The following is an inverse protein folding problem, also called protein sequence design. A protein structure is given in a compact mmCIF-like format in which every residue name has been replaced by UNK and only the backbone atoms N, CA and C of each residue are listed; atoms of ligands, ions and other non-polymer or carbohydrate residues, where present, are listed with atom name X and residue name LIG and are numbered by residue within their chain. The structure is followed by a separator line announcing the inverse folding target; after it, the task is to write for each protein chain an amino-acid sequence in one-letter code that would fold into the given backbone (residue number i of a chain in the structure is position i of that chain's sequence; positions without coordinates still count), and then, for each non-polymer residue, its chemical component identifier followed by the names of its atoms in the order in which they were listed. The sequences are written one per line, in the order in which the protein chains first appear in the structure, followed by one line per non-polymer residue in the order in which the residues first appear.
data_IF_166257142295
#
_entry.id   IF_166257142295
#
_cell.length_a   1.000
_cell.length_b   1.000
_cell.length_c   1.000
_cell.angle_alpha   90.00
_cell.angle_beta   90.00
_cell.angle_gamma   90.00
#
_symmetry.space_group_name_H-M   'P 1'
#
loop_
_entity.id
_entity.type
_entity.pdbx_description
1 polymer ?
#
# COMPACT_ATOMS: atom_id res chain seq x y z
N UNK A 1 6.57 14.20 10.17
CA UNK A 1 5.90 12.83 9.45
C UNK A 1 6.92 12.32 8.81
N UNK A 2 7.17 11.03 8.63
CA UNK A 2 8.09 11.06 7.29
C UNK A 2 7.68 11.17 5.92
N UNK A 3 8.70 11.43 5.23
CA UNK A 3 8.78 11.37 4.10
C UNK A 3 7.91 10.39 3.20
N UNK A 4 8.49 9.31 3.72
CA UNK A 4 7.92 8.04 2.49
C UNK A 4 7.65 6.56 3.94
N UNK A 5 6.32 6.12 3.69
CA UNK A 5 6.02 5.02 4.39
C UNK A 5 5.40 3.91 3.35
N UNK A 6 6.10 3.04 3.90
CA UNK A 6 5.57 1.47 3.99
C UNK A 6 4.19 1.02 4.80
N UNK A 7 3.05 0.59 4.03
CA UNK A 7 1.80 1.00 4.81
C UNK A 7 1.26 -0.77 4.60
N UNK A 8 1.45 -1.36 5.01
CA UNK A 8 0.82 -2.99 4.72
C UNK A 8 -1.12 -3.21 5.63
N UNK A 9 -1.46 -3.89 4.53
CA UNK A 9 -2.89 -3.83 5.42
C UNK A 9 -3.30 -5.36 4.71
N UNK A 10 -3.94 -6.33 5.52
CA UNK A 10 -4.59 -7.62 5.10
C UNK A 10 -5.98 -7.21 4.40
N UNK A 11 -6.27 -7.76 3.52
CA UNK A 11 -7.53 -7.53 2.31
C UNK A 11 -8.33 -8.58 2.18
N UNK A 12 -9.11 -8.76 1.60
CA UNK A 12 -9.89 -9.96 1.17
C UNK A 12 -10.32 -9.25 0.18
N UNK A 13 -9.45 -9.23 -1.71
CA UNK A 13 -9.74 -9.27 -3.12
C UNK A 13 -10.53 -9.56 -3.86
N UNK A 14 -10.11 -10.86 -3.67
CA UNK A 14 -10.08 -11.98 -4.89
C UNK A 14 -11.18 -12.54 -4.69
N UNK A 15 -12.25 -12.38 -3.20
CA UNK A 15 -13.46 -12.82 -2.71
C UNK A 15 -13.88 -14.53 -2.42
N UNK A 16 -12.25 -14.93 -3.03
CA UNK A 16 -12.08 -16.72 -2.46
C UNK A 16 -11.67 -16.67 -1.09
N UNK A 17 -11.02 -17.91 -0.88
CA UNK A 17 -10.53 -17.99 0.60
C UNK A 17 -8.94 -17.63 0.74
N UNK A 18 -8.33 -16.88 -0.12
CA UNK A 18 -7.04 -16.66 -0.20
C UNK A 18 -6.84 -15.78 0.39
N UNK A 19 -5.64 -15.50 1.33
CA UNK A 19 -5.86 -14.30 2.32
C UNK A 19 -4.66 -13.12 1.51
N UNK A 20 -5.22 -12.07 1.00
CA UNK A 20 -4.08 -10.66 0.25
C UNK A 20 -3.77 -9.65 1.49
N UNK A 21 -2.47 -9.43 1.01
CA UNK A 21 -1.47 -8.41 1.41
C UNK A 21 -1.34 -7.07 0.75
N UNK A 22 -2.09 -6.20 0.81
CA UNK A 22 -1.88 -4.75 0.20
C UNK A 22 -0.54 -3.94 0.75
N UNK A 23 0.76 -3.76 0.43
CA UNK A 23 1.31 -3.06 0.51
C UNK A 23 1.57 -1.61 -0.23
N UNK A 24 1.47 -1.01 0.30
CA UNK A 24 0.99 0.96 -0.42
C UNK A 24 2.61 1.32 0.11
N UNK A 25 3.11 1.66 -0.71
CA UNK A 25 4.41 2.74 -1.02
C UNK A 25 4.03 4.29 -0.68
N UNK A 26 4.12 4.72 0.05
CA UNK A 26 3.33 6.26 0.46
C UNK A 26 3.90 7.50 0.49
N UNK A 27 4.02 8.72 -0.37
CA UNK A 27 4.99 9.54 -0.69
C UNK A 27 4.44 11.05 -0.30
N UNK A 28 4.61 11.62 0.83
CA UNK A 28 4.18 12.69 1.29
C UNK A 28 4.34 13.86 0.13
N UNK A 29 5.42 14.13 -0.71
CA UNK A 29 5.89 14.58 -1.86
C UNK A 29 5.02 14.59 -2.96
N UNK A 30 3.90 13.75 -3.02
CA UNK A 30 3.02 13.46 -4.47
C UNK A 30 2.03 14.61 -4.36
N UNK A 31 1.52 15.13 -5.32
CA UNK A 31 0.04 15.52 -5.46
C UNK A 31 -0.48 14.54 -4.97
N UNK A 32 -1.91 14.78 -4.33
CA UNK A 32 -3.10 13.98 -3.98
C UNK A 32 -3.97 14.68 -5.08
N UNK A 33 -4.22 13.87 -5.82
CA UNK A 33 -5.31 14.10 -7.12
C UNK A 33 -6.40 13.86 -6.54
N UNK A 34 -6.66 13.14 -5.80
CA UNK A 34 -8.31 12.42 -5.03
C UNK A 34 -8.90 13.99 -4.92
N UNK A 35 -10.39 14.29 -6.01
CA UNK A 35 -11.25 15.32 -5.35
C UNK A 35 -11.44 14.87 -4.08
N UNK A 36 -11.38 16.20 -3.10
CA UNK A 36 -12.05 16.12 -1.60
C UNK A 36 -13.87 15.87 -1.77
N UNK A 37 -14.17 14.84 -1.33
CA UNK A 37 -15.59 14.75 -1.41
C UNK A 37 -16.16 15.42 -0.17
N UNK A 38 -16.28 16.62 -0.22
CA UNK A 38 -16.86 17.63 0.53
C UNK A 38 -16.14 19.14 -0.39
N UNK A 39 -17.30 19.79 -1.21
CA UNK A 39 -18.93 20.04 -0.56
C UNK A 39 -19.65 20.34 -2.19
N UNK A 40 -20.69 19.09 -1.48
CA UNK A 40 -22.17 20.35 -1.89
C UNK A 40 -22.68 21.09 -1.13
N UNK A 41 -22.77 22.30 -2.09
CA UNK A 41 -23.02 23.49 -1.05
C UNK A 41 -22.11 24.47 -0.47
N UNK A 42 -22.52 25.53 -1.86
CA UNK A 42 -22.07 26.90 -1.26
C UNK A 42 -21.08 27.82 -1.32
N UNK A 43 -20.75 28.46 -1.82
CA UNK A 43 -19.79 29.83 -1.37
C UNK A 43 -18.32 29.88 -1.78
N UNK A 44 -18.20 30.95 -2.32
CA UNK A 44 -16.78 32.04 -2.67
C UNK A 44 -15.56 31.20 -3.28
N UNK A 45 -15.74 32.02 -4.32
CA UNK A 45 -13.60 31.87 -5.05
C UNK A 45 -12.75 32.82 -4.15
N UNK A 46 -11.80 32.16 -3.51
CA UNK A 46 -10.56 33.22 -2.63
C UNK A 46 -10.13 33.04 -2.09
N UNK A 47 -9.94 30.88 -1.41
CA UNK A 47 -9.17 30.04 -0.78
C UNK A 47 -8.48 29.47 -1.74
N UNK A 48 -7.08 29.43 -2.11
CA UNK A 48 -6.00 28.18 -2.48
C UNK A 48 -6.59 27.06 -1.62
N UNK A 49 -7.18 25.62 -2.15
CA UNK A 49 -7.49 24.96 -0.92
C UNK A 49 -5.67 24.13 -1.06
N UNK A 50 -5.13 24.34 0.15
CA UNK A 50 -4.13 23.56 0.34
C UNK A 50 -4.28 22.25 -0.16
N UNK A 51 -3.79 21.95 -1.24
CA UNK A 51 -3.95 20.69 -1.87
C UNK A 51 -3.58 19.47 -0.49
N UNK A 52 -4.05 18.59 -0.16
CA UNK A 52 -3.23 17.93 0.77
C UNK A 52 -2.31 17.42 -0.07
N UNK A 53 -1.04 17.01 0.37
CA UNK A 53 0.20 16.42 -0.02
C UNK A 53 0.47 15.07 0.36
N UNK A 54 0.97 14.43 -0.15
CA UNK A 54 1.08 12.86 -0.57
C UNK A 54 0.16 11.42 -0.94
N UNK A 55 0.58 10.96 -1.54
CA UNK A 55 -0.27 9.82 -2.09
C UNK A 55 0.58 8.63 -2.73
N UNK A 56 0.20 7.74 -2.79
CA UNK A 56 0.46 6.07 -3.01
C UNK A 56 1.15 6.31 -4.42
N UNK A 57 2.58 6.23 -3.95
CA UNK A 57 3.23 5.98 -5.32
C UNK A 57 3.10 5.00 -5.77
N UNK A 58 2.87 3.52 -5.65
CA UNK A 58 2.88 2.54 -6.05
C UNK A 58 2.18 1.24 -5.05
N UNK A 59 1.47 0.38 -5.66
CA UNK A 59 0.91 -0.55 -4.80
C UNK A 59 1.24 -2.18 -5.28
N UNK A 60 2.21 -3.06 -4.03
CA UNK A 60 2.21 -4.30 -4.16
C UNK A 60 1.14 -5.11 -3.86
N UNK A 61 0.66 -6.44 -4.19
CA UNK A 61 -0.08 -7.45 -3.83
C UNK A 61 0.52 -9.09 -3.74
N UNK A 62 0.83 -9.29 -2.31
CA UNK A 62 0.98 -10.40 -2.23
C UNK A 62 -0.14 -11.48 -1.69
N UNK A 63 -0.34 -12.71 -2.03
CA UNK A 63 -0.82 -13.71 -1.54
C UNK A 63 -0.78 -15.18 -1.19
N UNK A 64 -1.46 -15.45 -0.71
CA UNK A 64 -1.10 -17.10 -0.30
C UNK A 64 -2.06 -18.31 -0.65
N UNK A 65 -1.56 -19.55 -1.13
CA UNK A 65 -2.35 -20.69 -1.70
C UNK A 65 -3.28 -21.19 -1.00
N UNK A 66 -3.40 -20.65 0.59
CA UNK A 66 -4.47 -20.98 1.15
C UNK A 66 -4.45 -19.84 2.76
N UNK A 67 -5.53 -19.68 3.32
CA UNK A 67 -5.46 -19.08 4.66
C UNK A 67 -4.21 -20.10 5.71
N UNK A 68 -3.51 -19.00 6.31
CA UNK A 68 -2.37 -19.91 7.37
C UNK A 68 -0.90 -20.62 6.28
N UNK A 69 -0.98 -20.57 5.15
CA UNK A 69 0.21 -20.93 4.65
C UNK A 69 0.91 -19.58 4.08
N UNK A 70 2.40 -20.14 4.23
CA UNK A 70 3.12 -18.84 3.48
C UNK A 70 2.65 -18.00 2.73
N UNK A 71 3.04 -16.71 1.91
CA UNK A 71 2.92 -16.20 1.17
C UNK A 71 3.85 -16.15 0.09
N UNK A 72 3.87 -16.92 -1.36
CA UNK A 72 4.25 -17.17 -1.78
C UNK A 72 4.78 -16.34 -3.16
N UNK A 73 3.45 -15.30 -3.30
CA UNK A 73 2.41 -14.96 -4.99
C UNK A 73 2.69 -13.46 -4.94
N UNK A 74 3.39 -12.57 -6.03
CA UNK A 74 3.11 -11.45 -6.10
C UNK A 74 2.57 -11.46 -7.39
N UNK A 75 1.24 -10.74 -7.04
CA UNK A 75 0.51 -10.46 -8.42
C UNK A 75 0.20 -9.11 -8.83
N UNK A 76 1.20 -8.09 -8.37
CA UNK A 76 1.11 -6.90 -8.58
C UNK A 76 2.79 -6.33 -8.52
N UNK A 77 3.75 -6.43 -9.43
CA UNK A 77 5.22 -5.88 -9.39
C UNK A 77 5.30 -4.56 -9.11
N UNK A 78 6.29 -4.11 -8.54
CA UNK A 78 6.88 -2.83 -8.12
C UNK A 78 8.62 -2.88 -7.76
N UNK A 79 9.25 -2.01 -8.56
CA UNK A 79 10.52 -1.70 -8.58
C UNK A 79 10.99 -1.25 -7.02
N UNK A 80 11.29 -2.14 -5.87
CA UNK A 80 11.52 -1.74 -4.87
C UNK A 80 12.72 -2.18 -3.91
N UNK A 81 13.71 -2.52 -5.20
CA UNK A 81 15.39 -2.60 -4.80
C UNK A 81 16.13 -1.16 -5.54
N UNK A 82 15.36 -0.17 -5.97
CA UNK A 82 15.52 0.87 -7.13
C UNK A 82 16.58 -0.02 -8.20
N UNK A 83 16.49 -0.74 -9.03
CA UNK A 83 17.48 -0.51 -10.03
C UNK A 83 16.45 -0.54 -11.27
N UNK A 84 16.03 0.01 -11.37
CA UNK A 84 14.76 0.15 -12.77
C UNK A 84 14.37 -0.57 -13.20
N UNK A 85 13.65 -1.81 -12.62
CA UNK A 85 13.17 -3.40 -12.89
C UNK A 85 12.30 -3.43 -12.36
N UNK A 86 11.27 -4.66 -12.74
CA UNK A 86 10.33 -5.10 -11.75
C UNK A 86 10.54 -6.37 -12.40
N UNK A 87 11.71 -7.61 -11.52
CA UNK A 87 12.29 -8.48 -11.70
C UNK A 87 11.59 -9.59 -10.82
N UNK A 88 12.55 -10.63 -10.28
CA UNK A 88 12.35 -11.85 -9.59
C UNK A 88 12.84 -11.35 -8.10
N UNK A 89 14.37 -10.19 -7.82
CA UNK A 89 14.45 -9.71 -6.75
C UNK A 89 13.94 -8.71 -5.95
N UNK A 90 12.45 -8.10 -6.60
CA UNK A 90 11.69 -7.43 -6.17
C UNK A 90 10.54 -8.38 -5.29
N UNK A 91 10.38 -9.36 -6.21
CA UNK A 91 9.28 -10.51 -5.86
C UNK A 91 10.06 -10.68 -4.33
N UNK A 92 10.97 -11.42 -4.25
CA UNK A 92 11.67 -11.83 -2.93
C UNK A 92 11.89 -11.33 -1.70
N UNK A 93 11.82 -9.31 -2.15
CA UNK A 93 12.02 -8.74 -1.01
C UNK A 93 10.37 -8.53 -0.47
N UNK A 94 9.58 -8.62 -1.18
CA UNK A 94 7.95 -8.26 -0.98
C UNK A 94 7.49 -9.35 -0.46
N UNK A 95 7.76 -10.72 -0.86
CA UNK A 95 7.60 -11.72 0.00
C UNK A 95 8.11 -11.97 1.36
N UNK A 96 9.34 -11.69 1.89
CA UNK A 96 10.10 -11.20 3.06
C UNK A 96 8.96 -10.12 3.94
N UNK A 97 9.20 -9.43 3.03
CA UNK A 97 8.64 -8.29 4.15
C UNK A 97 7.10 -8.95 4.42
N UNK A 98 6.29 -9.11 3.20
CA UNK A 98 4.89 -9.43 3.91
C UNK A 98 5.34 -11.00 5.17
N UNK A 99 6.30 -11.72 4.83
CA UNK A 99 6.21 -12.76 5.39
C UNK A 99 6.57 -12.61 6.88
N UNK A 100 7.32 -11.49 7.05
CA UNK A 100 7.64 -10.60 8.38
C UNK A 100 6.65 -10.22 9.31
N UNK A 101 5.68 -9.80 8.69
CA UNK A 101 4.81 -8.98 8.69
C UNK A 101 3.49 -9.69 9.61
N UNK A 102 3.25 -10.99 8.53
CA UNK A 102 2.33 -11.93 9.32
C UNK A 102 2.86 -12.90 10.37
N UNK A 103 4.01 -12.40 10.54
CA UNK A 103 4.92 -13.15 11.80
C UNK A 103 4.78 -12.17 13.17
N UNK A 104 4.50 -11.24 13.13
CA UNK A 104 4.28 -10.19 14.21
C UNK A 104 3.03 -10.01 14.91
N UNK A 105 3.56 -10.25 16.13
CA UNK A 105 2.11 -10.12 16.85
C UNK A 105 1.77 -8.40 16.91
N UNK A 106 1.07 -8.03 16.44
CA UNK A 106 0.60 -7.13 15.89
C UNK A 106 -0.89 -6.69 17.32
N UNK A 107 -1.16 -7.42 18.03
CA UNK A 107 -2.05 -7.06 18.90
C UNK A 107 -1.60 -6.29 20.38
N UNK A 108 -0.33 -5.10 19.95
CA UNK A 108 -0.22 -4.20 20.83
C UNK A 108 -1.41 -3.10 21.11
N UNK A 109 -1.98 -3.59 21.97
CA UNK A 109 -3.29 -2.88 22.24
C UNK A 109 -3.01 -1.29 23.04
N UNK A 110 -3.16 -0.37 22.66
CA UNK A 110 -2.69 0.99 22.79
C UNK A 110 -3.90 1.24 23.87
#
# INVERSE_FOLDING_TARGET
MATYEVRLSIAEIEGDDTPEVIVEFWNSELPNKRPDKKKSNAEQPGEEQSAKKGDTEFTAFVTAPAKGAPYDTVKSKADVDGNQKTDAADDEILLELVNAFMKMDLSIKS
#
